data_IF_207291240532
#
_entry.id   IF_207291240532
#
_cell.length_a   1.000
_cell.length_b   1.000
_cell.length_c   1.000
_cell.angle_alpha   90.00
_cell.angle_beta   90.00
_cell.angle_gamma   90.00
#
_symmetry.space_group_name_H-M   'P 1'
#
loop_
_entity.id
_entity.type
_entity.pdbx_description
1 polymer ?
#
# COMPACT_ATOMS: atom_id res chain seq x y z
N UNK A 1 -20.80 6.39 -2.27
CA UNK A 1 -19.68 5.78 -2.98
C UNK A 1 -18.67 6.42 -3.34
N UNK A 2 -17.51 6.22 -2.85
CA UNK A 2 -16.15 7.18 -3.51
C UNK A 2 -15.12 6.27 -4.69
N UNK A 3 -14.98 7.43 -5.43
CA UNK A 3 -13.15 6.71 -6.61
C UNK A 3 -12.37 6.81 -5.46
N UNK A 4 -11.20 5.68 -5.55
CA UNK A 4 -10.30 5.17 -4.88
C UNK A 4 -9.20 6.66 -4.67
N UNK A 5 -9.26 7.89 -5.69
CA UNK A 5 -8.33 8.57 -5.25
C UNK A 5 -9.34 9.48 -4.67
N UNK A 6 -10.48 9.74 -4.99
CA UNK A 6 -11.02 10.41 -3.40
C UNK A 6 -11.10 9.85 -2.02
N UNK A 7 -11.27 8.66 -1.99
CA UNK A 7 -11.26 7.90 -0.49
C UNK A 7 -9.50 7.55 0.12
N UNK A 8 -8.59 7.79 -0.77
CA UNK A 8 -7.41 8.37 -0.21
C UNK A 8 -7.14 9.84 -0.11
N UNK A 9 -7.73 10.63 -0.55
CA UNK A 9 -7.87 11.98 0.22
C UNK A 9 -8.98 11.99 1.01
N UNK A 10 -9.75 11.80 1.50
CA UNK A 10 -10.64 11.73 2.82
C UNK A 10 -9.65 10.90 3.91
N UNK A 11 -9.38 10.10 3.39
CA UNK A 11 -8.10 9.23 4.76
C UNK A 11 -7.11 10.08 4.92
N UNK A 12 -6.38 10.85 3.78
CA UNK A 12 -5.57 11.69 4.27
C UNK A 12 -5.66 12.83 4.97
N UNK A 13 -7.34 13.43 5.08
CA UNK A 13 -7.27 14.40 6.42
C UNK A 13 -8.42 13.35 7.56
N UNK A 14 -7.18 12.41 7.41
CA UNK A 14 -8.61 11.64 9.19
C UNK A 14 -9.78 11.42 9.06
N UNK A 15 -10.10 11.66 7.92
CA UNK A 15 -11.63 11.47 8.00
C UNK A 15 -12.34 10.60 7.25
N UNK A 16 -11.87 9.37 7.02
CA UNK A 16 -11.93 7.82 6.73
C UNK A 16 -11.17 7.04 7.30
N UNK A 17 -11.28 6.24 7.92
CA UNK A 17 -10.64 4.94 8.56
C UNK A 17 -10.62 3.89 7.45
N UNK A 18 -9.22 3.40 6.84
CA UNK A 18 -9.13 2.52 6.19
C UNK A 18 -7.79 1.46 6.91
N UNK A 19 -8.53 0.25 6.86
CA UNK A 19 -7.54 -1.04 7.05
C UNK A 19 -6.32 -1.20 6.21
N UNK A 20 -5.34 -1.53 5.91
CA UNK A 20 -3.99 -1.17 5.86
C UNK A 20 -3.98 -2.30 4.01
N UNK A 21 -4.73 -3.39 4.05
CA UNK A 21 -4.89 -3.92 2.73
C UNK A 21 -5.84 -3.17 1.62
N UNK A 22 -6.70 -2.55 2.33
CA UNK A 22 -7.45 -1.53 1.17
C UNK A 22 -6.93 -0.52 1.08
N UNK A 23 -6.21 0.28 1.99
CA UNK A 23 -5.36 1.21 1.29
C UNK A 23 -4.54 0.95 0.13
N UNK A 24 -4.06 0.21 0.43
CA UNK A 24 -2.72 -0.58 -0.90
C UNK A 24 -3.58 -0.69 -2.42
N UNK A 25 -5.00 -1.49 -1.69
CA UNK A 25 -5.39 -2.01 -2.94
C UNK A 25 -6.61 -0.55 -3.69
N UNK A 26 -6.57 0.59 -2.97
CA UNK A 26 -7.14 1.91 -3.47
C UNK A 26 -6.13 2.72 -4.13
N UNK A 27 -4.76 2.60 -3.42
CA UNK A 27 -3.50 3.25 -4.31
C UNK A 27 -3.01 2.39 -5.81
N UNK A 28 -2.80 1.46 -5.84
CA UNK A 28 -3.26 0.61 -7.20
C UNK A 28 -4.04 0.91 -7.74
N UNK A 29 -5.64 0.87 -7.34
CA UNK A 29 -6.74 1.06 -8.24
C UNK A 29 -6.59 2.69 -8.62
N UNK A 30 -6.31 3.58 -7.88
CA UNK A 30 -6.11 5.11 -8.08
C UNK A 30 -5.10 5.30 -9.37
N UNK A 31 -4.49 4.21 -9.93
CA UNK A 31 -3.63 4.94 -11.40
C UNK A 31 -4.03 4.54 -12.29
N UNK A 32 -5.01 3.62 -12.52
CA UNK A 32 -6.16 4.13 -13.69
C UNK A 32 -7.10 5.01 -13.83
N UNK A 33 -7.28 5.10 -14.74
CA UNK A 33 -8.17 6.81 -15.31
C UNK A 33 -9.54 5.95 -15.35
N UNK A 34 -9.93 4.85 -16.08
CA UNK A 34 -11.12 4.33 -16.15
C UNK A 34 -11.00 2.85 -15.77
N UNK A 35 -12.40 2.06 -15.46
CA UNK A 35 -12.80 0.58 -15.49
C UNK A 35 -11.76 -0.21 -16.56
N UNK A 36 -11.63 0.32 -17.37
CA UNK A 36 -11.70 -1.22 -18.69
C UNK A 36 -10.07 -0.91 -18.71
N UNK A 37 -9.55 0.45 -18.50
CA UNK A 37 -7.58 0.24 -18.09
C UNK A 37 -7.43 -0.72 -17.00
N UNK A 38 -8.37 -0.73 -15.79
CA UNK A 38 -8.14 -1.94 -14.96
C UNK A 38 -8.23 -3.08 -15.22
N UNK A 39 -9.63 -3.41 -15.74
CA UNK A 39 -9.48 -4.59 -16.16
C UNK A 39 -8.40 -5.14 -17.01
N UNK A 40 -8.56 -4.29 -17.89
CA UNK A 40 -7.27 -5.35 -19.08
C UNK A 40 -5.68 -5.38 -17.95
N UNK A 41 -5.63 -4.38 -17.47
CA UNK A 41 -4.00 -4.65 -15.97
C UNK A 41 -4.68 -5.79 -15.65
N UNK A 42 -5.43 -5.95 -14.89
CA UNK A 42 -5.94 -7.15 -13.77
C UNK A 42 -5.94 -8.67 -14.38
N UNK A 43 -6.64 -8.85 -14.92
CA UNK A 43 -7.46 -9.78 -15.58
C UNK A 43 -6.15 -10.65 -16.26
N UNK A 44 -4.96 -10.42 -16.54
CA UNK A 44 -3.44 -10.90 -16.56
C UNK A 44 -2.82 -11.32 -15.31
N UNK A 45 -2.90 -10.80 -14.51
CA UNK A 45 -2.48 -10.59 -13.17
C UNK A 45 -2.93 -11.89 -12.25
N UNK A 46 -2.52 -12.72 -11.52
CA UNK A 46 -2.46 -13.31 -10.31
C UNK A 46 -2.97 -12.71 -9.41
N UNK A 47 -3.68 -12.85 -8.11
CA UNK A 47 -4.42 -12.20 -7.36
C UNK A 47 -3.43 -12.28 -6.17
N UNK A 48 -2.79 -10.97 -5.83
CA UNK A 48 -2.08 -10.82 -5.06
C UNK A 48 -2.32 -11.17 -3.45
N UNK A 49 -1.09 -12.07 -2.87
CA UNK A 49 -2.07 -12.46 -1.59
C UNK A 49 -1.14 -11.74 -0.37
N UNK A 50 -1.73 -11.26 0.16
CA UNK A 50 -1.78 -10.09 1.22
C UNK A 50 -1.11 -10.76 2.37
N UNK A 51 0.34 -11.12 3.03
CA UNK A 51 0.94 -11.50 4.36
C UNK A 51 1.73 -10.36 4.79
N UNK A 52 1.17 -9.52 5.26
CA UNK A 52 1.79 -8.28 6.03
C UNK A 52 3.05 -9.04 6.64
N UNK A 53 3.94 -8.45 7.46
CA UNK A 53 4.95 -8.37 8.04
C UNK A 53 4.79 -6.94 8.91
N UNK A 54 4.40 -6.50 9.62
CA UNK A 54 4.43 -5.44 10.17
C UNK A 54 5.64 -4.97 11.51
N UNK A 55 6.58 -4.00 10.77
CA UNK A 55 7.35 -3.80 11.99
C UNK A 55 7.27 -2.30 13.00
N UNK A 56 7.28 -2.21 14.06
CA UNK A 56 6.87 -1.46 14.76
C UNK A 56 8.13 -0.70 15.03
N UNK A 57 8.04 0.78 14.58
CA UNK A 57 9.17 2.01 14.97
C UNK A 57 8.77 2.64 15.71
N UNK A 58 9.95 3.87 16.01
CA UNK A 58 9.60 5.14 16.61
C UNK A 58 8.59 5.91 16.14
N UNK A 59 8.42 5.95 14.77
CA UNK A 59 8.17 6.84 13.87
C UNK A 59 7.00 6.29 13.51
N UNK A 60 6.50 4.95 13.89
CA UNK A 60 4.73 4.44 13.33
C UNK A 60 5.47 3.11 12.73
N UNK A 61 4.52 2.59 11.88
CA UNK A 61 4.43 1.25 11.51
C UNK A 61 4.35 0.97 10.04
N UNK A 62 6.08 0.23 10.16
CA UNK A 62 5.85 -0.37 8.22
C UNK A 62 5.39 -1.83 8.09
N UNK A 63 4.35 -1.64 7.32
CA UNK A 63 3.53 -3.22 6.40
C UNK A 63 5.10 -3.49 5.71
N UNK A 64 5.78 -4.30 5.61
CA UNK A 64 6.26 -4.93 4.60
C UNK A 64 5.49 -6.09 4.30
N UNK A 65 5.48 -6.32 2.76
CA UNK A 65 5.21 -7.26 1.98
C UNK A 65 6.27 -8.15 1.02
N UNK A 66 5.73 -9.50 0.64
CA UNK A 66 6.60 -9.85 -0.04
C UNK A 66 6.89 -9.74 -1.43
N UNK A 67 8.34 -9.68 -1.50
CA UNK A 67 9.48 -8.79 -2.34
C UNK A 67 9.63 -7.79 -2.29
N UNK A 68 9.60 -7.48 -1.23
CA UNK A 68 10.12 -6.23 -0.11
C UNK A 68 11.74 -6.71 -0.03
N UNK A 69 12.78 -6.09 0.22
CA UNK A 69 14.22 -6.58 0.56
C UNK A 69 14.30 -6.61 2.14
N UNK A 70 13.32 -5.99 2.90
CA UNK A 70 13.29 -5.98 3.80
C UNK A 70 12.59 -7.53 4.66
N UNK A 71 11.61 -7.96 4.00
CA UNK A 71 10.47 -8.89 4.01
C UNK A 71 10.67 -9.91 5.38
N UNK A 72 12.12 -10.94 4.59
CA UNK A 72 12.05 -11.97 5.53
C UNK A 72 12.95 -11.99 6.90
N UNK A 73 13.93 -10.41 6.75
CA UNK A 73 14.66 -10.28 8.00
C UNK A 73 13.81 -9.53 8.93
N UNK A 74 12.70 -8.94 8.64
CA UNK A 74 11.75 -7.76 9.16
C UNK A 74 12.68 -6.43 9.14
N UNK A 75 13.49 -6.10 8.41
CA UNK A 75 14.66 -5.24 8.23
C UNK A 75 13.95 -3.68 7.68
N UNK A 76 13.34 -3.14 8.12
CA UNK A 76 12.92 -1.83 7.40
C UNK A 76 14.08 -1.17 6.56
N UNK A 77 15.51 -1.15 6.65
CA UNK A 77 16.76 -0.35 6.86
C UNK A 77 17.43 -1.39 5.12
N UNK A 78 17.05 -2.79 5.15
CA UNK A 78 17.94 -3.36 4.35
C UNK A 78 17.68 -2.31 2.46
N UNK A 79 18.67 -2.63 1.95
CA UNK A 79 18.91 -2.30 0.82
C UNK A 79 18.14 -3.22 -0.32
N UNK A 80 17.24 -2.38 -1.13
CA UNK A 80 17.29 -3.16 -2.65
C UNK A 80 15.65 -2.77 -2.59
N UNK A 81 14.70 -3.34 -2.98
CA UNK A 81 12.95 -3.60 -3.33
C UNK A 81 12.45 -3.24 -2.99
N UNK A 82 11.10 -2.05 -2.70
CA UNK A 82 10.40 -1.70 -1.98
C UNK A 82 8.92 -2.51 -2.40
N UNK A 83 8.24 -2.76 -1.21
CA UNK A 83 6.97 -3.60 -1.41
C UNK A 83 6.51 -3.09 -0.20
N UNK A 84 5.81 -1.88 0.36
CA UNK A 84 5.37 -1.82 1.46
C UNK A 84 4.89 -0.66 1.99
N UNK A 85 3.87 -0.69 3.33
CA UNK A 85 2.77 0.36 3.90
C UNK A 85 4.04 1.12 4.35
N UNK A 86 4.28 2.31 4.64
CA UNK A 86 4.32 3.46 5.58
C UNK A 86 3.23 3.74 6.17
N UNK A 87 3.12 3.88 7.29
CA UNK A 87 2.07 4.46 8.34
C UNK A 87 2.36 5.12 9.96
N UNK A 88 3.34 6.34 9.37
CA UNK A 88 3.43 7.26 10.13
C UNK A 88 2.83 7.76 11.24
N UNK A 89 3.11 7.63 12.56
CA UNK A 89 2.12 8.09 13.53
C UNK A 89 1.98 9.39 13.20
N UNK A 90 2.55 10.71 12.61
CA UNK A 90 1.61 11.61 12.02
C UNK A 90 1.73 11.47 10.70
N UNK A 91 0.77 12.19 9.91
CA UNK A 91 0.95 12.41 8.32
C UNK A 91 0.22 11.05 7.49
N UNK A 92 0.60 11.41 6.28
CA UNK A 92 -0.22 10.15 5.34
C UNK A 92 0.50 9.30 5.21
N UNK A 93 -0.38 8.09 5.12
CA UNK A 93 0.12 6.77 4.66
C UNK A 93 0.53 6.85 3.35
N UNK A 94 2.08 6.05 3.07
CA UNK A 94 2.53 6.36 1.76
C UNK A 94 2.87 4.91 1.39
N UNK A 95 2.08 4.25 0.44
CA UNK A 95 2.57 2.85 -0.06
C UNK A 95 3.84 2.89 -1.03
N UNK A 96 4.87 2.19 -0.82
CA UNK A 96 5.62 2.08 -2.12
C UNK A 96 5.65 0.33 -2.62
N UNK A 97 5.98 1.23 -3.71
CA UNK A 97 5.81 -0.45 -4.71
C UNK A 97 6.89 -0.27 -6.50
N UNK A 98 8.06 -0.34 -5.81
CA UNK A 98 9.63 -0.36 -6.93
C UNK A 98 9.38 -1.62 -7.54
N UNK A 99 9.03 -1.43 -9.29
CA UNK A 99 9.78 -2.85 -9.71
C UNK A 99 11.17 -3.20 -9.66
#
# INVERSE_FOLDING_TARGET
WLSPKAALKVHARDELELPPPTFVTLCKLARFNCIREAMESLERREPERFTPRPVVGPSGIVSLYEGDAGYEAADVSALGRRRRLLMPNAGSWRFEDSE
#
